data_IF_423562029423
#
_entry.id   IF_423562029423
#
_cell.length_a   1.000
_cell.length_b   1.000
_cell.length_c   1.000
_cell.angle_alpha   90.00
_cell.angle_beta   90.00
_cell.angle_gamma   90.00
#
_symmetry.space_group_name_H-M   'P 1'
#
loop_
_entity.id
_entity.type
_entity.pdbx_description
1 polymer ?
#
# COMPACT_ATOMS: atom_id res chain seq x y z
N UNK A 1 0.37 7.11 16.57
CA UNK A 1 1.29 5.68 16.47
C UNK A 1 -0.03 4.49 16.28
N UNK A 2 -0.69 4.41 16.34
CA UNK A 2 -1.62 3.35 16.24
C UNK A 2 -2.16 2.87 14.90
N UNK A 3 -2.08 3.90 14.08
CA UNK A 3 -2.54 3.99 13.13
C UNK A 3 -1.72 4.17 12.32
N UNK A 4 -0.50 4.62 12.03
CA UNK A 4 0.98 4.65 11.29
C UNK A 4 1.80 2.53 11.61
N UNK A 5 1.30 2.19 12.64
CA UNK A 5 1.83 0.52 12.59
C UNK A 5 0.32 -0.34 11.83
N UNK A 6 -0.72 0.01 11.93
CA UNK A 6 -1.39 -0.14 11.34
C UNK A 6 -1.04 -0.61 9.43
N UNK A 7 -0.79 0.81 9.06
CA UNK A 7 -0.70 1.24 7.84
C UNK A 7 1.05 0.14 7.54
N UNK A 8 2.09 0.53 8.41
CA UNK A 8 3.15 -0.33 7.65
C UNK A 8 3.28 -1.69 7.86
N UNK A 9 2.49 -2.76 8.92
CA UNK A 9 2.46 -4.14 9.04
C UNK A 9 1.34 -4.64 8.65
N UNK A 10 0.10 -3.68 7.99
CA UNK A 10 -1.06 -4.85 7.51
C UNK A 10 -1.18 -4.11 6.13
N UNK A 11 -1.58 -2.63 6.39
CA UNK A 11 -2.33 -2.22 5.11
C UNK A 11 -1.65 -2.28 3.41
N UNK A 12 -0.52 -2.10 3.77
CA UNK A 12 0.33 -1.52 2.17
C UNK A 12 1.25 -2.78 1.88
N UNK A 13 1.60 -3.90 3.12
CA UNK A 13 2.09 -5.05 2.78
C UNK A 13 1.30 -5.86 2.42
N UNK A 14 -0.08 -5.78 2.85
CA UNK A 14 -0.78 -6.98 2.90
C UNK A 14 -1.57 -6.34 1.61
N UNK A 15 -1.81 -5.02 1.00
CA UNK A 15 -2.24 -4.78 -0.34
C UNK A 15 -1.01 -5.10 -1.19
N UNK A 16 0.21 -4.97 -1.27
CA UNK A 16 1.54 -5.73 -1.99
C UNK A 16 0.97 -7.35 -2.01
N UNK A 17 1.32 -8.06 -0.98
CA UNK A 17 1.00 -9.34 -0.87
C UNK A 17 -0.16 -10.21 -1.67
N UNK A 18 -1.21 -9.20 -1.53
CA UNK A 18 -2.49 -9.77 -2.62
C UNK A 18 -2.46 -9.50 -4.01
N UNK A 19 -1.79 -8.27 -4.85
CA UNK A 19 -1.04 -8.13 -5.77
C UNK A 19 -0.33 -8.96 -6.25
N UNK A 20 0.85 -9.81 -5.30
CA UNK A 20 1.64 -10.70 -6.08
C UNK A 20 0.78 -12.03 -5.83
N UNK A 21 0.30 -12.21 -5.24
CA UNK A 21 -1.02 -14.07 -5.14
C UNK A 21 -1.99 -13.69 -6.51
N UNK A 22 -2.52 -12.67 -6.77
CA UNK A 22 -2.85 -12.39 -8.03
C UNK A 22 -2.33 -12.74 -9.74
N UNK A 23 -1.08 -12.05 -9.34
CA UNK A 23 0.13 -12.63 -10.52
C UNK A 23 0.28 -13.76 -10.83
N UNK A 24 0.57 -14.80 -9.44
CA UNK A 24 0.69 -16.54 -9.59
C UNK A 24 -1.15 -16.63 -10.48
N UNK A 25 -2.08 -16.15 -9.74
CA UNK A 25 -3.04 -16.62 -10.02
C UNK A 25 -3.84 -16.16 -12.04
N UNK A 26 -3.13 -15.11 -11.96
CA UNK A 26 -3.46 -15.12 -13.77
C UNK A 26 -2.47 -15.70 -14.06
N UNK A 27 -1.44 -16.37 -14.28
CA UNK A 27 -0.92 -17.48 -14.72
C UNK A 27 -1.50 -18.53 -15.27
N UNK A 28 -2.33 -18.79 -13.68
CA UNK A 28 -2.68 -20.30 -13.85
C UNK A 28 -4.46 -19.92 -14.80
N UNK A 29 -4.76 -18.47 -14.49
CA UNK A 29 -6.18 -18.49 -15.44
C UNK A 29 -5.35 -18.27 -17.04
N UNK A 30 -4.54 -18.06 -17.34
CA UNK A 30 -3.84 -17.71 -19.11
C UNK A 30 -3.85 -19.72 -18.86
N UNK A 31 -3.25 -20.46 -18.20
CA UNK A 31 -2.55 -21.87 -18.38
C UNK A 31 -3.96 -22.47 -18.83
N UNK A 32 -4.70 -22.33 -18.17
CA UNK A 32 -6.44 -22.64 -18.44
C UNK A 32 -7.19 -21.88 -19.04
N UNK A 33 -7.06 -21.33 -20.08
CA UNK A 33 -8.12 -20.49 -21.02
C UNK A 33 -7.06 -21.03 -21.95
N UNK A 34 -5.72 -21.52 -21.96
CA UNK A 34 -4.99 -21.97 -23.54
C UNK A 34 -5.36 -23.53 -23.63
N UNK A 35 -5.64 -24.14 -22.52
CA UNK A 35 -5.67 -25.30 -22.05
C UNK A 35 -7.49 -25.99 -22.86
N UNK A 36 -8.36 -24.86 -22.30
CA UNK A 36 -9.47 -25.24 -22.62
C UNK A 36 -9.94 -24.32 -23.92
N UNK A 37 -9.48 -23.55 -24.22
CA UNK A 37 -9.69 -23.54 -25.62
C UNK A 37 -9.02 -24.15 -26.64
N UNK A 38 -7.84 -25.11 -26.46
CA UNK A 38 -7.77 -26.33 -27.66
C UNK A 38 -8.77 -27.11 -27.84
N UNK A 39 -9.46 -27.56 -26.71
CA UNK A 39 -10.77 -28.29 -26.69
C UNK A 39 -12.21 -27.74 -26.90
N UNK A 40 -12.24 -26.41 -26.40
CA UNK A 40 -13.43 -25.78 -26.37
C UNK A 40 -14.12 -25.19 -27.04
N UNK A 41 -13.02 -24.70 -28.66
CA UNK A 41 -13.80 -23.71 -29.55
C UNK A 41 -14.37 -22.37 -29.34
N UNK A 42 -15.63 -21.96 -29.47
CA UNK A 42 -16.32 -20.24 -29.73
C UNK A 42 -16.41 -20.46 -28.18
N UNK A 43 -16.82 -21.56 -27.66
CA UNK A 43 -17.49 -21.20 -25.62
C UNK A 43 -15.91 -20.92 -25.18
N UNK A 44 -15.30 -21.63 -25.10
CA UNK A 44 -13.86 -21.11 -24.55
C UNK A 44 -13.23 -20.20 -24.86
N UNK A 45 -13.49 -19.82 -26.14
CA UNK A 45 -13.52 -18.24 -26.38
C UNK A 45 -13.98 -17.06 -25.68
N UNK A 46 -15.22 -17.33 -25.45
CA UNK A 46 -15.79 -16.30 -24.70
C UNK A 46 -15.79 -16.37 -23.15
N UNK A 47 -15.41 -17.30 -22.53
CA UNK A 47 -15.51 -18.12 -21.16
C UNK A 47 -13.87 -17.28 -21.05
N UNK A 48 -12.84 -16.77 -22.33
CA UNK A 48 -11.33 -16.56 -22.33
C UNK A 48 -11.32 -15.27 -22.25
N UNK A 49 -12.59 -14.52 -22.83
CA UNK A 49 -12.86 -12.98 -22.26
C UNK A 49 -13.45 -12.28 -21.50
N UNK A 50 -14.68 -13.66 -21.19
CA UNK A 50 -14.85 -13.25 -19.42
C UNK A 50 -13.95 -12.99 -18.73
N UNK A 51 -12.67 -14.60 -18.03
CA UNK A 51 -11.91 -14.32 -17.64
C UNK A 51 -10.26 -13.21 -17.65
N UNK A 52 -10.42 -12.69 -18.70
CA UNK A 52 -9.71 -11.53 -19.49
C UNK A 52 -10.55 -10.08 -18.95
N UNK A 53 -11.60 -9.77 -18.71
CA UNK A 53 -12.00 -8.84 -18.23
C UNK A 53 -12.06 -8.89 -17.00
N UNK A 54 -12.61 -10.27 -16.30
CA UNK A 54 -12.11 -9.99 -14.35
C UNK A 54 -10.75 -10.09 -14.20
N UNK A 55 -10.18 -10.38 -14.91
CA UNK A 55 -8.39 -10.60 -14.49
C UNK A 55 -8.20 -8.46 -14.49
N UNK A 56 -8.29 -8.01 -15.82
CA UNK A 56 -8.46 -6.75 -15.77
C UNK A 56 -8.57 -5.67 -14.60
N UNK A 57 -10.38 -6.21 -14.25
CA UNK A 57 -10.76 -5.18 -13.08
C UNK A 57 -10.24 -5.74 -11.73
N UNK A 58 -9.92 -6.88 -11.89
CA UNK A 58 -9.01 -7.14 -10.33
C UNK A 58 -7.81 -6.62 -10.28
N UNK A 59 -6.78 -6.61 -11.63
CA UNK A 59 -5.52 -6.19 -11.08
C UNK A 59 -5.61 -4.52 -11.26
N UNK A 60 -6.68 -3.90 -11.87
CA UNK A 60 -7.01 -2.10 -11.52
C UNK A 60 -7.71 -1.79 -10.55
N UNK A 61 -8.10 -2.45 -9.87
CA UNK A 61 -8.75 -2.50 -8.30
C UNK A 61 -7.05 -2.96 -7.36
N UNK A 62 -6.67 -3.87 -7.48
CA UNK A 62 -5.71 -3.95 -6.61
C UNK A 62 -4.42 -3.25 -6.62
N UNK A 63 -4.00 -2.44 -7.96
CA UNK A 63 -3.17 -1.32 -7.79
C UNK A 63 -3.50 -0.33 -7.32
N UNK A 64 -5.07 0.24 -7.37
CA UNK A 64 -5.37 1.13 -6.75
C UNK A 64 -5.95 1.46 -5.20
N UNK A 65 -5.56 0.42 -5.04
CA UNK A 65 -5.46 -0.48 -3.02
C UNK A 65 -4.81 -0.11 -2.97
N UNK A 66 -3.42 -0.61 -3.59
CA UNK A 66 -2.04 -0.20 -3.05
C UNK A 66 -1.60 0.83 -3.47
N UNK A 67 -1.56 1.73 -3.88
CA UNK A 67 -1.29 2.71 -4.17
C UNK A 67 -1.92 3.93 -3.22
N UNK A 68 -3.59 3.90 -3.02
CA UNK A 68 -4.05 4.54 -1.53
C UNK A 68 -3.14 4.25 -0.18
N UNK A 69 -3.10 2.88 -0.36
CA UNK A 69 -2.29 2.50 1.13
C UNK A 69 -0.86 2.93 1.41
N UNK A 70 -0.28 3.36 0.17
CA UNK A 70 1.38 3.56 0.15
C UNK A 70 1.11 5.28 0.28
N UNK A 71 -0.03 5.98 -0.14
CA UNK A 71 -0.33 7.21 0.14
C UNK A 71 -0.79 7.93 1.55
N UNK A 72 -1.20 7.22 1.76
CA UNK A 72 -1.94 7.39 3.24
C UNK A 72 -0.67 6.57 3.99
N UNK A 73 0.30 6.00 4.10
CA UNK A 73 1.09 5.72 5.00
C UNK A 73 2.31 6.95 5.17
N UNK A 74 2.62 7.46 3.94
CA UNK A 74 3.64 8.68 3.72
C UNK A 74 2.64 10.02 4.32
N UNK A 75 1.73 10.31 3.89
CA UNK A 75 0.88 11.18 4.87
C UNK A 75 1.08 11.11 6.59
N UNK A 76 0.79 9.89 6.74
CA UNK A 76 1.05 9.56 8.26
C UNK A 76 2.46 9.37 8.80
N UNK A 77 3.42 8.89 7.77
CA UNK A 77 4.76 9.77 8.32
C UNK A 77 5.05 10.79 8.72
N UNK A 78 4.72 11.84 7.42
CA UNK A 78 4.95 13.06 7.25
C UNK A 78 4.02 13.77 8.30
N UNK A 79 2.90 13.20 8.60
CA UNK A 79 2.48 13.73 10.03
C UNK A 79 3.44 13.80 11.30
N UNK A 80 3.82 12.21 11.68
CA UNK A 80 4.25 12.09 12.55
C UNK A 80 5.79 13.19 12.39
N UNK A 81 6.36 12.86 11.45
CA UNK A 81 8.00 13.88 11.68
C UNK A 81 7.52 15.35 11.57
N UNK A 82 6.84 16.01 11.30
CA UNK A 82 6.72 17.39 11.90
C UNK A 82 6.23 17.29 13.60
N UNK A 83 5.02 16.54 14.03
CA UNK A 83 5.21 16.22 15.18
C UNK A 83 6.92 16.42 16.10
N UNK A 84 7.67 15.22 15.63
CA UNK A 84 8.77 15.31 16.35
C UNK A 84 9.54 16.61 16.12
N UNK A 85 9.52 17.27 15.20
CA UNK A 85 10.35 18.19 14.66
C UNK A 85 9.77 19.50 15.34
N UNK A 86 8.36 19.96 15.80
CA UNK A 86 7.73 20.71 16.70
C UNK A 86 8.32 20.02 18.08
N UNK A 87 8.02 18.79 18.29
CA UNK A 87 8.99 18.13 19.95
C UNK A 87 10.35 18.77 20.01
N UNK A 88 10.91 18.95 19.44
CA UNK A 88 12.84 19.06 19.13
C UNK A 88 12.68 20.64 19.33
N UNK A 89 11.97 21.52 18.56
CA UNK A 89 11.73 22.98 18.70
C UNK A 89 11.44 23.31 20.10
N UNK A 90 10.67 22.71 20.92
CA UNK A 90 9.81 22.82 22.31
C UNK A 90 11.41 22.83 22.97
N UNK A 91 11.98 21.45 23.12
CA UNK A 91 13.30 21.22 23.88
C UNK A 91 13.92 22.26 23.80
N UNK A 92 14.28 22.66 22.63
CA UNK A 92 15.40 23.64 22.09
C UNK A 92 14.95 25.19 22.72
N UNK A 93 14.04 25.36 22.64
CA UNK A 93 13.45 26.87 23.60
C UNK A 93 13.53 26.44 24.75
N UNK A 94 13.29 25.59 25.78
CA UNK A 94 12.99 25.19 27.17
C UNK A 94 14.94 24.95 27.33
N UNK A 95 15.52 24.73 26.36
CA UNK A 95 16.92 24.67 26.82
C UNK A 95 17.91 25.74 27.16
N UNK A 96 17.69 26.47 25.89
CA UNK A 96 18.12 28.55 25.58
C UNK A 96 17.47 29.16 27.14
N UNK A 97 16.09 28.86 27.59
CA UNK A 97 15.19 29.24 28.70
C UNK A 97 16.17 29.26 29.93
N UNK A 98 16.25 27.29 30.32
CA UNK A 98 16.94 27.19 31.17
C UNK A 98 19.01 27.77 31.28
N UNK A 99 19.17 28.32 30.13
CA UNK A 99 20.83 28.52 29.86
C UNK A 99 20.09 29.74 30.43
N UNK A 100 19.63 30.74 30.16
CA UNK A 100 19.27 32.16 30.38
C UNK A 100 19.32 32.40 31.95
N UNK A 101 18.00 31.38 32.30
CA UNK A 101 17.60 31.47 33.93
C UNK A 101 19.20 31.07 34.85
N UNK A 102 20.03 30.39 34.42
CA UNK A 102 21.59 29.84 34.91
C UNK A 102 22.29 31.29 34.75
N UNK A 103 22.57 31.90 33.90
CA UNK A 103 23.82 33.58 33.50
C UNK A 103 23.20 34.80 34.34
N UNK A 104 21.66 34.40 35.07
CA UNK A 104 21.08 35.61 35.63
C UNK A 104 21.18 35.06 36.93
N UNK A 105 21.80 34.08 37.71
CA UNK A 105 21.80 34.24 38.77
C UNK A 105 23.67 33.02 39.42
#
# INVERSE_FOLDING_TARGET
LPQLQLLILEDAPGSRKALRENYDNLLNVADYCCSNYTQGGLKALEETKQFTTQSLASVAYQISTLASSVLRLLDAQTHQLRGLESSINLIGQVSQTTESFKCNH
#
